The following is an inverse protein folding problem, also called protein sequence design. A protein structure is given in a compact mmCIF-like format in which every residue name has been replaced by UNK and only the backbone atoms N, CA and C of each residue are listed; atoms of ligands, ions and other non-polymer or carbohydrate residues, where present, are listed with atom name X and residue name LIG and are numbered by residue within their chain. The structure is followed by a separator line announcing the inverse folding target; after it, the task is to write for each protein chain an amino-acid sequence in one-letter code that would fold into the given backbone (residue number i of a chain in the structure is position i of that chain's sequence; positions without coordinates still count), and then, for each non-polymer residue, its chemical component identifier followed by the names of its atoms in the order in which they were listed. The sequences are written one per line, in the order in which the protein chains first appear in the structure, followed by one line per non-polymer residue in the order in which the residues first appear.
data_IF_160412475996
#
_entry.id   IF_160412475996
#
_cell.length_a   1.000
_cell.length_b   1.000
_cell.length_c   1.000
_cell.angle_alpha   90.00
_cell.angle_beta   90.00
_cell.angle_gamma   90.00
#
_symmetry.space_group_name_H-M   'P 1'
#
loop_
_entity.id
_entity.type
_entity.pdbx_description
1 polymer ?
#
# COMPACT_ATOMS: atom_id res chain seq x y z
N UNK A 1 19.08 27.18 -58.27
CA UNK A 1 17.88 26.45 -58.00
C UNK A 1 18.67 25.34 -57.00
N UNK A 2 19.56 25.12 -56.99
CA UNK A 2 20.07 23.70 -56.10
C UNK A 2 19.83 23.94 -54.40
N UNK A 3 20.11 25.07 -54.09
CA UNK A 3 19.86 25.82 -52.21
C UNK A 3 18.67 25.79 -51.64
N UNK A 4 17.58 26.11 -52.44
CA UNK A 4 16.45 26.21 -52.31
C UNK A 4 15.91 24.12 -52.13
N UNK A 5 16.12 23.31 -52.59
CA UNK A 5 15.89 22.03 -52.43
C UNK A 5 16.77 21.42 -51.35
N UNK A 6 17.58 21.98 -50.60
CA UNK A 6 18.67 21.47 -49.32
C UNK A 6 17.52 22.50 -47.82
N UNK A 7 16.93 23.27 -48.25
CA UNK A 7 16.31 24.13 -47.06
C UNK A 7 15.14 23.39 -47.02
N UNK A 8 14.75 22.58 -48.23
CA UNK A 8 13.61 22.03 -48.09
C UNK A 8 13.22 20.80 -47.08
N UNK A 9 14.80 20.01 -47.43
CA UNK A 9 14.76 18.65 -46.95
C UNK A 9 15.21 18.36 -45.77
N UNK A 10 16.13 19.61 -45.19
CA UNK A 10 16.46 20.32 -44.14
C UNK A 10 14.65 20.05 -42.95
N UNK A 11 14.03 21.25 -43.62
CA UNK A 11 12.98 21.45 -42.91
C UNK A 11 11.81 20.14 -42.69
N UNK A 12 12.25 19.52 -43.47
CA UNK A 12 11.57 18.15 -43.66
C UNK A 12 11.91 17.08 -42.82
N UNK A 13 13.30 16.96 -42.18
CA UNK A 13 13.84 15.81 -41.44
C UNK A 13 13.46 16.38 -39.76
N UNK A 14 13.41 17.87 -40.01
CA UNK A 14 13.52 18.42 -38.45
C UNK A 14 12.10 18.53 -37.56
N UNK A 15 10.58 17.99 -39.22
CA UNK A 15 9.86 17.61 -39.10
C UNK A 15 9.51 16.76 -38.29
N UNK A 16 9.66 15.41 -39.07
CA UNK A 16 9.63 14.38 -38.67
C UNK A 16 10.57 14.08 -37.57
N UNK A 17 11.53 14.75 -37.08
CA UNK A 17 12.50 13.82 -36.10
C UNK A 17 11.71 14.55 -34.83
N UNK A 18 11.05 15.87 -35.02
CA UNK A 18 10.19 16.73 -33.58
C UNK A 18 8.95 15.41 -33.57
N UNK A 19 8.35 15.19 -34.89
CA UNK A 19 6.95 14.80 -34.58
C UNK A 19 7.50 12.77 -34.19
N UNK A 20 8.31 12.25 -34.52
CA UNK A 20 9.03 11.13 -33.59
C UNK A 20 9.36 11.55 -32.13
N UNK A 21 9.38 12.48 -31.93
CA UNK A 21 9.96 12.70 -30.39
C UNK A 21 8.41 12.85 -29.33
N UNK A 22 7.84 13.84 -30.24
CA UNK A 22 6.87 13.50 -29.51
C UNK A 22 5.82 12.54 -29.57
N UNK A 23 5.86 11.62 -30.32
CA UNK A 23 5.31 10.41 -30.25
C UNK A 23 5.53 9.03 -29.23
N UNK A 24 7.41 9.47 -29.09
CA UNK A 24 8.08 8.89 -28.04
C UNK A 24 7.70 9.34 -26.27
N UNK A 25 7.36 10.65 -26.09
CA UNK A 25 6.90 11.24 -24.74
C UNK A 25 4.96 10.79 -24.59
N UNK A 26 4.58 10.25 -25.58
CA UNK A 26 2.87 9.94 -25.23
C UNK A 26 3.03 8.71 -25.51
N UNK A 27 4.23 8.10 -25.54
CA UNK A 27 4.56 6.00 -25.30
C UNK A 27 4.64 5.90 -23.55
N UNK A 28 4.86 6.77 -22.33
CA UNK A 28 4.80 6.55 -21.01
C UNK A 28 3.58 5.96 -20.65
N UNK A 29 2.82 5.41 -20.73
CA UNK A 29 1.53 4.02 -20.62
C UNK A 29 1.98 3.00 -19.88
N UNK A 30 3.15 3.13 -18.45
CA UNK A 30 2.87 1.54 -18.12
C UNK A 30 1.75 1.65 -16.82
N UNK A 31 1.22 0.18 -16.93
CA UNK A 31 -0.33 0.60 -15.81
C UNK A 31 0.90 0.22 -14.25
N UNK A 32 0.48 1.14 -13.28
CA UNK A 32 0.23 0.16 -12.04
C UNK A 32 0.57 -0.90 -11.80
N UNK A 33 1.55 -1.22 -11.25
CA UNK A 33 1.88 -2.99 -10.96
C UNK A 33 0.04 -2.88 -9.75
N UNK A 34 -0.25 -4.46 -10.03
CA UNK A 34 -1.25 -4.73 -9.39
C UNK A 34 -0.68 -4.52 -7.41
N UNK A 35 -2.15 -3.91 -6.94
CA UNK A 35 -1.64 -3.85 -5.17
C UNK A 35 -1.72 -5.34 -4.65
N UNK A 36 -0.35 -5.28 -4.24
CA UNK A 36 -0.51 -6.86 -3.26
C UNK A 36 0.20 -6.67 -2.17
N UNK A 37 -1.09 -7.19 -1.15
CA UNK A 37 -0.95 -7.54 0.22
C UNK A 37 -0.49 -8.50 0.93
N UNK A 38 -0.17 -9.47 0.30
CA UNK A 38 0.12 -11.00 0.66
C UNK A 38 1.58 -11.02 1.43
N UNK A 39 1.34 -11.42 2.62
CA UNK A 39 2.43 -11.43 3.84
C UNK A 39 3.66 -12.12 3.78
N UNK A 40 4.81 -11.55 3.07
CA UNK A 40 5.91 -12.86 2.67
C UNK A 40 6.97 -12.67 4.10
N UNK A 41 7.30 -14.07 4.23
CA UNK A 41 8.69 -14.13 5.17
C UNK A 41 8.46 -14.44 6.47
N UNK A 42 7.14 -14.84 6.89
CA UNK A 42 6.16 -14.84 8.27
C UNK A 42 6.74 -16.02 8.62
N UNK A 43 7.82 -16.64 9.67
CA UNK A 43 7.96 -17.63 10.30
C UNK A 43 6.84 -18.01 11.49
N UNK A 44 6.93 -19.35 11.86
CA UNK A 44 5.92 -19.33 13.07
C UNK A 44 6.46 -18.71 14.11
N UNK A 45 5.92 -17.81 15.12
CA UNK A 45 6.15 -17.42 16.31
C UNK A 45 6.94 -18.39 17.60
N UNK A 46 8.32 -17.69 18.02
CA UNK A 46 9.07 -18.59 18.47
C UNK A 46 8.68 -18.46 20.58
N UNK A 47 7.30 -17.25 20.74
CA UNK A 47 6.74 -16.79 21.86
C UNK A 47 5.30 -16.85 21.42
N UNK A 48 4.68 -17.94 21.72
CA UNK A 48 2.95 -17.73 22.64
C UNK A 48 2.27 -16.41 23.19
N UNK A 49 1.38 -16.72 22.68
CA UNK A 49 0.52 -15.69 23.33
C UNK A 49 -0.24 -16.16 24.20
N UNK A 50 -0.74 -16.54 25.42
CA UNK A 50 -1.97 -16.92 26.02
C UNK A 50 -3.07 -16.41 25.67
N UNK A 51 -3.43 -16.08 24.25
CA UNK A 51 -4.88 -15.36 24.21
C UNK A 51 -5.46 -16.39 22.77
N UNK A 52 -6.71 -16.17 22.75
CA UNK A 52 -7.50 -16.58 21.43
C UNK A 52 -7.98 -15.29 20.92
N UNK A 53 -7.15 -15.04 19.75
CA UNK A 53 -7.62 -14.03 18.46
C UNK A 53 -9.09 -14.82 18.21
N UNK A 54 -9.96 -13.67 18.25
CA UNK A 54 -11.16 -13.59 18.27
C UNK A 54 -11.71 -13.08 16.40
N UNK A 55 -11.19 -11.74 16.53
CA UNK A 55 -11.77 -10.82 15.77
C UNK A 55 -10.56 -10.00 15.31
N UNK A 56 -9.99 -9.35 14.15
CA UNK A 56 -9.22 -8.55 13.59
C UNK A 56 -10.19 -7.43 13.22
N UNK A 57 -9.97 -6.02 13.22
CA UNK A 57 -10.73 -5.02 12.60
C UNK A 57 -9.79 -4.06 12.52
N UNK A 58 -9.61 -3.49 11.02
CA UNK A 58 -9.29 -2.15 10.69
C UNK A 58 -10.02 -0.81 9.86
N UNK A 59 -9.04 -0.29 10.25
CA UNK A 59 -9.74 1.28 9.99
C UNK A 59 -9.15 2.47 9.74
N UNK A 60 -9.66 3.50 9.05
CA UNK A 60 -8.60 4.45 9.24
C UNK A 60 -8.70 5.20 10.27
N UNK A 61 -7.70 5.83 11.23
CA UNK A 61 -7.96 6.47 12.25
C UNK A 61 -8.88 7.74 12.38
N UNK A 62 -9.56 8.11 13.43
CA UNK A 62 -10.11 9.48 13.79
C UNK A 62 -8.92 10.41 13.18
N UNK A 63 -9.75 11.65 12.82
CA UNK A 63 -8.66 12.80 12.21
C UNK A 63 -8.17 13.47 13.62
N UNK A 64 -7.96 13.45 14.67
CA UNK A 64 -7.32 13.91 15.98
C UNK A 64 -6.34 12.25 16.60
N UNK A 65 -6.63 11.53 16.42
CA UNK A 65 -5.61 10.29 15.95
C UNK A 65 -4.80 9.82 14.89
N UNK A 66 -5.09 10.64 13.66
CA UNK A 66 -3.94 10.82 12.45
C UNK A 66 -2.40 11.06 12.86
N UNK A 67 -1.64 10.40 12.41
CA UNK A 67 -0.06 11.27 12.76
C UNK A 67 0.52 11.86 11.35
N UNK A 68 -0.19 11.59 10.18
CA UNK A 68 0.24 12.02 8.65
C UNK A 68 -1.25 12.45 7.87
N UNK A 69 -0.53 12.47 6.65
CA UNK A 69 -1.70 12.22 5.82
C UNK A 69 -2.46 10.80 5.43
N UNK A 70 -3.68 10.90 5.25
CA UNK A 70 -4.51 9.56 4.93
C UNK A 70 -5.58 10.01 3.74
N UNK A 71 -4.92 8.83 2.86
CA UNK A 71 -5.48 9.20 1.26
C UNK A 71 -7.05 9.60 1.14
N UNK A 72 -7.77 10.30 0.21
CA UNK A 72 -8.85 10.11 0.24
C UNK A 72 -9.68 9.50 -0.28
N UNK A 73 -8.67 8.66 -1.79
CA UNK A 73 -8.42 8.11 -2.30
C UNK A 73 -7.89 6.90 -2.09
N UNK A 74 -8.46 5.41 -1.76
CA UNK A 74 -7.73 4.08 -0.68
C UNK A 74 -9.02 3.61 -0.26
N UNK A 75 -10.47 3.29 -0.10
CA UNK A 75 -11.46 3.43 0.54
C UNK A 75 -11.07 1.47 0.89
N UNK A 76 -10.76 0.76 -0.28
CA UNK A 76 -10.81 -1.10 0.17
C UNK A 76 -9.09 -1.08 1.05
N UNK A 77 -7.81 -0.03 1.48
CA UNK A 77 -6.55 -0.59 1.88
C UNK A 77 -7.05 -1.32 3.08
N UNK A 78 -7.99 -0.55 4.23
CA UNK A 78 -8.18 -1.47 5.47
C UNK A 78 -8.84 -2.99 5.50
N UNK A 79 -9.81 -3.29 4.61
CA UNK A 79 -9.59 -4.32 4.10
C UNK A 79 -8.74 -5.37 3.98
N UNK A 80 -8.08 -4.84 2.45
CA UNK A 80 -6.52 -5.31 2.30
C UNK A 80 -5.75 -5.55 3.24
N UNK A 81 -5.55 -4.58 4.39
CA UNK A 81 -4.51 -4.53 5.62
C UNK A 81 -5.09 -5.47 6.47
N UNK A 82 -6.34 -5.48 6.68
CA UNK A 82 -7.12 -6.52 7.58
C UNK A 82 -6.95 -8.28 7.02
N UNK A 83 -6.77 -7.97 5.68
CA UNK A 83 -7.03 -9.73 5.39
C UNK A 83 -4.95 -10.10 5.46
N UNK A 84 -4.52 -9.19 4.89
CA UNK A 84 -2.81 -9.67 5.62
C UNK A 84 -2.00 -9.49 6.87
N UNK A 85 -2.88 -8.83 7.71
CA UNK A 85 -2.53 -9.00 9.15
C UNK A 85 -3.47 -10.47 9.88
N UNK A 86 -4.76 -10.88 9.16
CA UNK A 86 -5.19 -12.29 9.63
C UNK A 86 -4.06 -12.94 8.56
N UNK A 87 -3.79 -12.91 7.61
CA UNK A 87 -3.32 -13.98 7.01
C UNK A 87 -1.92 -13.99 8.25
N UNK A 88 -1.13 -12.92 7.85
CA UNK A 88 0.25 -13.28 9.01
C UNK A 88 0.12 -13.59 10.09
N UNK A 89 -0.95 -13.86 10.96
CA UNK A 89 -1.01 -13.70 12.15
C UNK A 89 -1.49 -15.41 12.34
N UNK A 90 -1.99 -16.04 11.48
CA UNK A 90 -2.10 -17.14 11.13
C UNK A 90 -1.21 -18.00 10.93
N UNK A 91 -0.28 -17.52 9.70
CA UNK A 91 0.95 -18.42 9.27
C UNK A 91 2.28 -17.44 10.24
N UNK A 92 2.40 -17.02 11.45
CA UNK A 92 3.04 -16.84 12.78
C UNK A 92 2.54 -17.58 13.61
N UNK A 93 1.20 -18.56 14.05
CA UNK A 93 0.59 -19.26 14.47
C UNK A 93 0.71 -18.97 16.35
N UNK A 94 0.88 -17.50 16.31
CA UNK A 94 1.35 -16.70 17.93
C UNK A 94 0.33 -16.80 18.87
N UNK A 95 -1.06 -17.10 18.77
CA UNK A 95 -2.15 -17.25 19.77
C UNK A 95 -2.33 -18.62 19.84
N UNK A 96 -3.17 -18.63 21.21
CA UNK A 96 -3.23 -20.19 21.81
C UNK A 96 -5.10 -20.64 21.53
N UNK A 97 -5.36 -20.83 20.29
CA UNK A 97 -7.05 -21.11 20.62
C UNK A 97 -7.77 -21.72 21.23
N UNK A 98 -7.16 -22.31 22.49
CA UNK A 98 -7.37 -22.73 23.83
C UNK A 98 -7.46 -22.29 24.75
N UNK A 99 -6.88 -20.94 24.87
CA UNK A 99 -6.72 -19.81 26.19
C UNK A 99 -8.11 -19.50 26.75
N UNK A 100 -8.04 -18.86 28.11
CA UNK A 100 -9.52 -18.81 28.61
C UNK A 100 -9.57 -17.50 28.53
N UNK A 101 -8.61 -16.86 27.94
CA UNK A 101 -8.15 -15.21 27.22
C UNK A 101 -9.00 -14.93 26.22
N UNK A 102 -9.98 -14.81 25.52
CA UNK A 102 -10.52 -14.23 24.47
C UNK A 102 -10.53 -12.62 23.93
N UNK A 103 -9.52 -12.25 23.08
CA UNK A 103 -8.90 -11.14 22.81
C UNK A 103 -9.84 -10.51 21.38
N UNK A 104 -9.62 -9.26 20.69
CA UNK A 104 -9.89 -8.33 19.82
C UNK A 104 -8.67 -7.95 19.38
N UNK A 105 -8.15 -7.81 17.97
CA UNK A 105 -7.49 -6.78 17.51
C UNK A 105 -7.64 -6.01 16.68
N UNK A 106 -7.93 -4.70 17.25
CA UNK A 106 -8.27 -2.92 16.62
C UNK A 106 -6.80 -2.47 15.68
N UNK A 107 -6.82 -2.59 14.24
CA UNK A 107 -6.05 -1.36 14.02
C UNK A 107 -6.52 -0.46 13.43
N UNK A 108 -5.87 1.07 13.51
CA UNK A 108 -6.13 2.12 13.16
C UNK A 108 -4.43 2.49 12.54
N UNK A 109 -4.95 3.05 11.19
CA UNK A 109 -3.99 3.42 9.82
C UNK A 109 -4.31 5.08 10.35
N UNK A 110 -3.05 5.25 11.05
CA UNK A 110 -2.67 6.88 11.41
C UNK A 110 -2.07 7.65 10.20
N UNK A 111 -1.25 7.01 9.20
CA UNK A 111 -0.63 7.84 7.94
C UNK A 111 -0.62 6.78 6.90
N UNK A 112 -0.95 7.22 5.96
CA UNK A 112 -0.91 6.13 4.32
C UNK A 112 -0.45 7.45 3.11
N UNK A 113 0.17 7.74 3.28
CA UNK A 113 1.23 8.74 2.55
C UNK A 113 1.78 8.02 1.07
N UNK A 114 1.34 7.37 0.11
CA UNK A 114 1.42 7.16 -0.60
C UNK A 114 1.58 8.13 -2.14
N UNK A 115 3.37 7.72 -2.43
CA UNK A 115 3.90 9.12 -3.57
C UNK A 115 3.08 9.28 -4.78
N UNK A 116 3.07 10.41 -4.98
CA UNK A 116 2.18 10.95 -6.50
C UNK A 116 3.11 10.55 -7.58
N UNK A 117 4.20 9.99 -7.56
CA UNK A 117 4.72 9.38 -8.59
C UNK A 117 6.44 9.90 -8.73
N UNK A 118 7.32 8.92 -8.80
CA UNK A 118 8.91 8.80 -9.04
C UNK A 118 9.03 6.93 -9.39
N UNK A 119 10.81 7.39 -9.21
CA UNK A 119 11.44 5.91 -9.87
C UNK A 119 11.20 5.26 -8.91
N UNK A 120 11.19 5.42 -7.36
CA UNK A 120 10.75 4.82 -6.16
C UNK A 120 8.91 4.44 -5.34
N UNK A 121 8.76 4.49 -5.59
CA UNK A 121 6.88 4.33 -5.30
C UNK A 121 7.05 4.03 -3.55
N UNK A 122 8.17 4.52 -2.96
CA UNK A 122 8.03 4.20 -1.30
C UNK A 122 6.46 4.84 -0.59
N UNK A 123 5.70 4.18 0.05
CA UNK A 123 4.56 5.04 0.75
C UNK A 123 5.11 4.70 2.24
N UNK A 124 4.63 6.03 2.93
CA UNK A 124 4.64 5.83 4.53
C UNK A 124 3.95 5.55 4.99
N UNK A 125 3.74 4.69 6.57
CA UNK A 125 2.67 4.20 6.35
C UNK A 125 2.50 4.31 8.33
N UNK A 126 1.98 4.46 9.10
CA UNK A 126 2.01 4.40 10.45
C UNK A 126 0.35 3.75 11.02
N UNK A 127 0.41 3.04 11.45
CA UNK A 127 -0.83 2.41 12.27
C UNK A 127 -0.95 1.60 13.84
N UNK A 128 -1.52 2.54 14.80
CA UNK A 128 -1.66 1.24 15.87
C UNK A 128 -2.71 0.41 15.99
N UNK A 129 -1.65 -0.59 16.88
CA UNK A 129 -2.77 -1.92 17.27
C UNK A 129 -2.68 -1.92 18.56
N UNK A 130 -3.77 -2.12 19.05
CA UNK A 130 -4.76 -2.19 20.23
C UNK A 130 -5.23 -3.64 20.56
N UNK A 131 -4.85 -4.63 21.42
CA UNK A 131 -5.51 -5.86 22.11
C UNK A 131 -6.08 -5.87 22.76
N UNK A 132 -7.28 -6.06 22.39
CA UNK A 132 -8.16 -5.68 23.43
C UNK A 132 -9.19 -7.09 24.42
N UNK A 133 -9.08 -7.33 25.52
CA UNK A 133 -9.74 -7.98 25.99
C UNK A 133 -11.14 -8.48 26.32
N UNK A 134 -11.35 -9.35 25.34
CA UNK A 134 -13.50 -9.30 25.06
C UNK A 134 -14.06 -9.32 26.45
N UNK A 135 -13.53 -9.73 27.55
CA UNK A 135 -14.17 -9.68 28.65
C UNK A 135 -13.93 -8.37 29.50
N UNK A 136 -13.23 -7.84 29.81
CA UNK A 136 -12.53 -6.70 30.93
C UNK A 136 -12.68 -5.19 30.07
N UNK A 137 -12.41 -5.40 28.11
CA UNK A 137 -12.30 -4.23 28.00
C UNK A 137 -10.54 -3.77 27.73
N UNK A 138 -9.35 -4.28 28.88
CA UNK A 138 -8.22 -3.79 29.02
C UNK A 138 -7.59 -4.19 27.71
N UNK A 139 -6.60 -3.33 27.42
CA UNK A 139 -5.73 -3.29 26.48
C UNK A 139 -3.87 -3.06 26.62
#
# INVERSE_FOLDING_TARGET
MAAFISRKSFRMHARMAIGALLITLLAGCASAPPLNFSVQDVSPSTHKLDADLRAVSVSYAAPNEQTGEVPSNGEAIPELWERAVVEAINKSSMFDDESTKKVNLFVKIQELDPPMGGATMVTDASAKYLLVNRKTGET
#
